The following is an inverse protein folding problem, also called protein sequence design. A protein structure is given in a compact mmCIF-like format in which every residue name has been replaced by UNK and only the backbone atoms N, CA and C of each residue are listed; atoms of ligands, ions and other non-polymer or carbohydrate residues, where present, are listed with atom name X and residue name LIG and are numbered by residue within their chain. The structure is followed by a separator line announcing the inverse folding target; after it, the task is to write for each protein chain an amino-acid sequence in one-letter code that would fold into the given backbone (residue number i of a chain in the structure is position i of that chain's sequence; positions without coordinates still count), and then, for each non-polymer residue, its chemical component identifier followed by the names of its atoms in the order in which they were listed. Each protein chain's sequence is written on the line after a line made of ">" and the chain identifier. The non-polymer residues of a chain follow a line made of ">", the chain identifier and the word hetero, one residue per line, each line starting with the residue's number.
data_IF_540428751241
#
_entry.id   IF_540428751241
#
_cell.length_a   1.000
_cell.length_b   1.000
_cell.length_c   1.000
_cell.angle_alpha   90.00
_cell.angle_beta   90.00
_cell.angle_gamma   90.00
#
_symmetry.space_group_name_H-M   'P 1'
#
loop_
_entity.id
_entity.type
_entity.pdbx_description
1 polymer ?
#
# COMPACT_ATOMS: atom_id res chain seq x y z
N UNK A 1 17.02 -15.69 -1.09
CA UNK A 1 15.40 -15.04 -0.66
C UNK A 1 15.04 -15.43 0.10
N UNK A 2 15.02 -14.54 1.32
CA UNK A 2 13.83 -14.37 2.08
C UNK A 2 12.34 -14.01 2.15
N UNK A 3 11.52 -14.72 1.97
CA UNK A 3 9.99 -13.83 1.61
C UNK A 3 9.22 -14.93 3.08
N UNK A 4 8.29 -13.72 3.15
CA UNK A 4 6.69 -14.37 3.93
C UNK A 4 5.56 -14.85 3.16
N UNK A 5 5.30 -15.49 3.19
CA UNK A 5 3.68 -15.65 2.51
C UNK A 5 2.46 -14.86 3.50
N UNK A 6 1.92 -13.87 2.42
CA UNK A 6 0.79 -13.22 3.23
C UNK A 6 -0.14 -13.25 2.08
N UNK A 7 -1.96 -13.73 2.70
CA UNK A 7 -2.64 -14.06 1.69
C UNK A 7 -2.95 -14.42 0.37
N UNK A 8 -1.86 -15.92 0.69
CA UNK A 8 -1.04 -16.44 -0.34
C UNK A 8 -0.40 -15.97 -1.50
N UNK A 9 0.36 -14.78 -1.23
CA UNK A 9 0.84 -13.89 -1.74
C UNK A 9 2.93 -13.97 -0.97
N UNK A 10 4.04 -13.82 -1.95
CA UNK A 10 5.26 -13.90 -1.41
C UNK A 10 6.13 -12.22 -1.70
N UNK A 11 6.33 -12.08 -0.51
CA UNK A 11 6.90 -10.85 -0.08
C UNK A 11 8.14 -10.78 0.06
N UNK A 12 9.01 -10.50 -0.04
CA UNK A 12 10.28 -10.22 -0.53
C UNK A 12 11.12 -9.58 0.51
N UNK A 13 11.84 -9.92 1.79
CA UNK A 13 12.16 -9.45 2.91
C UNK A 13 13.89 -9.29 2.67
N UNK A 14 14.39 -8.10 3.25
CA UNK A 14 15.82 -7.77 3.66
C UNK A 14 16.62 -8.37 4.62
N UNK A 15 15.82 -8.92 5.60
CA UNK A 15 16.38 -9.92 6.73
C UNK A 15 15.85 -10.88 6.64
N UNK A 16 16.50 -11.71 8.05
CA UNK A 16 15.92 -13.41 8.11
C UNK A 16 15.37 -12.86 9.56
N UNK A 17 14.54 -13.93 9.59
CA UNK A 17 13.49 -13.60 11.02
C UNK A 17 13.37 -15.12 11.11
N UNK A 18 13.28 -15.51 12.22
CA UNK A 18 13.32 -17.11 13.04
C UNK A 18 12.01 -17.98 12.66
N UNK A 19 10.73 -16.65 12.61
CA UNK A 19 9.50 -17.30 12.34
C UNK A 19 8.55 -16.22 11.45
N UNK A 20 7.42 -16.71 10.78
CA UNK A 20 6.37 -15.85 9.90
C UNK A 20 6.01 -14.83 10.95
N UNK A 21 5.46 -15.57 12.25
CA UNK A 21 5.28 -14.19 13.35
C UNK A 21 5.87 -12.87 12.93
N UNK A 22 7.24 -13.09 13.70
CA UNK A 22 8.34 -12.13 13.54
C UNK A 22 8.21 -11.55 12.42
N UNK A 23 8.19 -12.14 11.41
CA UNK A 23 8.73 -10.96 9.90
C UNK A 23 7.18 -9.94 10.04
N UNK A 24 6.13 -11.36 9.88
CA UNK A 24 4.87 -10.21 9.96
C UNK A 24 4.78 -8.53 11.27
N UNK A 25 5.37 -9.38 12.39
CA UNK A 25 5.47 -8.42 13.28
C UNK A 25 6.14 -7.02 12.91
N UNK A 26 7.78 -7.58 11.95
CA UNK A 26 8.41 -6.41 12.16
C UNK A 26 7.93 -5.47 10.80
N UNK A 27 7.39 -6.39 9.54
CA UNK A 27 6.51 -5.90 8.64
C UNK A 27 5.47 -4.59 9.03
N UNK A 28 4.72 -4.83 10.21
CA UNK A 28 3.78 -3.68 10.28
C UNK A 28 4.49 -2.63 11.42
N UNK A 29 5.20 -2.74 12.27
CA UNK A 29 6.06 -2.22 12.98
C UNK A 29 7.21 -1.60 13.00
N UNK A 30 8.26 -2.10 12.38
CA UNK A 30 9.83 -2.02 12.16
C UNK A 30 9.65 -0.83 10.63
N UNK A 31 10.44 0.39 10.37
CA UNK A 31 10.95 0.67 9.23
C UNK A 31 10.58 -0.06 8.09
N UNK A 32 9.78 0.30 7.02
CA UNK A 32 9.47 -0.48 5.96
C UNK A 32 11.57 -0.43 5.21
N UNK A 33 11.85 0.02 4.64
CA UNK A 33 13.03 0.33 4.47
C UNK A 33 14.04 -0.58 4.89
N UNK A 34 13.94 -0.94 6.13
CA UNK A 34 14.57 -1.80 6.96
C UNK A 34 14.19 -3.21 6.52
N UNK A 35 13.24 -3.54 6.56
CA UNK A 35 12.12 -5.06 6.35
C UNK A 35 11.76 -5.79 4.95
N UNK A 36 11.62 -4.59 4.25
CA UNK A 36 11.06 -4.79 2.83
C UNK A 36 12.05 -4.41 1.81
N UNK A 37 12.05 -5.91 0.52
CA UNK A 37 13.00 -4.90 -0.39
C UNK A 37 12.48 -4.27 -1.51
N UNK A 38 11.03 -3.73 -1.71
CA UNK A 38 10.45 -2.49 -1.94
C UNK A 38 9.89 -3.26 -3.43
N UNK A 39 8.85 -2.40 -4.24
CA UNK A 39 8.25 -2.79 -5.43
C UNK A 39 9.15 -2.48 -6.32
N UNK A 40 9.79 -3.46 -7.38
CA UNK A 40 10.59 -2.99 -8.42
C UNK A 40 9.65 -2.46 -10.08
N UNK A 41 8.27 -2.94 -9.87
CA UNK A 41 7.89 -3.00 -10.88
C UNK A 41 7.51 -0.81 -10.87
N UNK A 42 7.66 -0.61 -9.67
CA UNK A 42 7.27 0.65 -9.95
C UNK A 42 8.39 1.96 -10.86
N UNK A 43 9.43 1.44 -10.39
CA UNK A 43 10.63 2.39 -10.51
C UNK A 43 10.54 2.73 -11.83
N UNK A 44 10.26 4.06 -12.15
CA UNK A 44 10.09 4.61 -13.67
C UNK A 44 9.20 4.53 -14.06
N UNK A 45 8.51 3.91 -13.82
CA UNK A 45 6.83 4.10 -15.05
C UNK A 45 6.05 5.15 -14.40
N UNK A 46 5.63 5.44 -15.88
CA UNK A 46 4.38 6.66 -15.74
C UNK A 46 2.98 6.01 -15.95
N UNK A 47 3.13 4.70 -17.07
CA UNK A 47 1.88 3.76 -17.15
C UNK A 47 1.94 2.56 -17.24
N UNK A 48 0.84 1.82 -17.27
CA UNK A 48 1.46 0.31 -17.09
C UNK A 48 0.17 -0.27 -16.39
N UNK A 49 0.53 -2.02 -15.88
CA UNK A 49 0.00 -2.35 -14.96
C UNK A 49 0.61 -3.09 -13.88
N UNK A 50 0.41 -2.94 -12.65
CA UNK A 50 1.65 -3.58 -11.51
C UNK A 50 0.74 -5.19 -11.61
N UNK A 51 1.54 -6.06 -11.46
CA UNK A 51 1.23 -7.39 -11.67
C UNK A 51 1.90 -8.10 -10.41
N UNK A 52 2.82 -7.90 -9.53
CA UNK A 52 3.35 -8.45 -8.32
C UNK A 52 2.33 -7.69 -7.05
N UNK A 53 2.26 -8.45 -6.30
CA UNK A 53 1.74 -7.87 -4.67
C UNK A 53 2.97 -7.00 -4.67
N UNK A 54 2.78 -6.35 -3.31
CA UNK A 54 3.16 -5.06 -3.12
C UNK A 54 3.04 -4.75 -1.38
N UNK A 55 3.84 -4.32 -0.86
CA UNK A 55 3.84 -3.53 0.40
C UNK A 55 4.32 -2.33 0.40
N UNK A 56 3.25 -1.43 1.23
CA UNK A 56 3.16 0.24 1.18
C UNK A 56 3.24 0.45 2.56
N UNK A 57 3.93 1.68 3.26
CA UNK A 57 3.74 2.34 4.15
C UNK A 57 2.66 3.70 3.35
N UNK A 58 1.21 3.66 4.10
CA UNK A 58 1.04 5.32 3.85
C UNK A 58 1.48 6.32 4.66
N UNK A 59 2.20 7.18 3.63
CA UNK A 59 2.99 8.41 4.27
C UNK A 59 1.80 9.92 4.53
N UNK A 60 1.05 9.64 3.67
CA UNK A 60 -0.01 10.95 3.80
C UNK A 60 -1.83 10.01 3.14
N UNK A 61 -2.62 10.88 3.78
CA UNK A 61 -4.23 10.61 2.98
C UNK A 61 -5.22 11.87 2.67
N UNK A 62 -5.21 12.27 1.68
CA UNK A 62 -6.03 13.11 1.91
C UNK A 62 -7.52 12.59 0.32
N UNK A 63 -8.46 13.52 1.82
CA UNK A 63 -9.94 13.39 0.82
C UNK A 63 -10.25 14.51 -0.35
N UNK A 64 -9.79 14.05 -1.21
CA UNK A 64 -10.37 14.75 -2.75
C UNK A 64 -11.51 14.50 -3.12
N UNK A 65 -12.33 13.94 -2.36
CA UNK A 65 -13.98 14.01 -2.67
C UNK A 65 -14.71 14.89 -2.03
N UNK A 66 -14.22 15.05 -1.03
CA UNK A 66 -14.88 16.28 0.05
C UNK A 66 -14.91 17.68 -0.48
N UNK A 67 -15.61 18.75 -1.07
CA UNK A 67 -15.89 19.76 -1.00
C UNK A 67 -15.35 20.59 -0.08
N UNK A 68 -13.77 21.49 -0.25
CA UNK A 68 -13.82 22.59 1.30
C UNK A 68 -14.67 22.84 1.43
N UNK A 69 -15.10 22.48 3.50
CA UNK A 69 -16.25 23.06 3.65
C UNK A 69 -17.42 22.82 3.89
N UNK A 70 -17.74 21.35 2.81
CA UNK A 70 -18.98 20.26 2.79
C UNK A 70 -18.63 18.95 3.24
N UNK A 71 -19.24 19.02 4.92
CA UNK A 71 -19.29 17.74 5.84
C UNK A 71 -20.37 17.08 5.47
N UNK A 72 -20.93 17.52 4.61
CA UNK A 72 -22.79 16.56 4.31
C UNK A 72 -22.68 15.21 3.02
N UNK A 73 -21.18 15.03 2.42
CA UNK A 73 -20.64 14.27 1.24
C UNK A 73 -20.31 12.71 2.23
N UNK A 74 -20.83 11.93 1.81
CA UNK A 74 -20.62 10.66 2.16
C UNK A 74 -19.48 10.38 1.46
N UNK A 75 -19.44 10.54 -0.11
CA UNK A 75 -18.67 10.02 -1.03
C UNK A 75 -17.59 10.67 -0.63
N UNK A 76 -16.65 9.82 -0.13
CA UNK A 76 -14.72 9.94 0.03
C UNK A 76 -14.35 9.30 -1.54
N UNK A 77 -13.23 10.44 -1.69
CA UNK A 77 -12.16 10.21 -2.83
C UNK A 77 -10.69 10.49 -2.08
N UNK A 78 -10.38 9.09 -1.88
CA UNK A 78 -9.04 9.21 -1.19
C UNK A 78 -7.69 9.41 -2.18
N UNK A 79 -6.85 10.54 -2.27
CA UNK A 79 -5.53 10.57 -2.60
C UNK A 79 -4.17 9.84 -1.44
N UNK A 80 -3.69 8.68 -2.04
CA UNK A 80 -2.82 8.39 -1.03
C UNK A 80 -1.40 9.06 -1.42
N UNK A 81 -0.73 9.29 -0.68
CA UNK A 81 0.86 9.11 -0.92
C UNK A 81 1.42 7.70 0.03
N UNK A 82 2.00 6.92 -0.82
CA UNK A 82 2.86 5.53 -0.68
C UNK A 82 3.95 5.53 -0.79
N UNK A 83 4.53 4.69 0.20
CA UNK A 83 6.03 4.26 0.16
C UNK A 83 6.47 3.25 0.25
N UNK A 84 6.99 2.05 -0.47
CA UNK A 84 7.87 1.02 0.02
C UNK A 84 8.74 1.15 0.78
N UNK A 85 9.58 2.27 0.48
CA UNK A 85 10.70 2.37 1.38
C UNK A 85 12.00 2.33 0.36
N UNK A 86 11.77 2.71 -0.94
CA UNK A 86 12.50 2.54 -1.80
C UNK A 86 11.99 3.41 -2.97
N UNK A 87 10.82 3.42 -3.10
CA UNK A 87 9.87 4.22 -4.13
C UNK A 87 9.16 4.56 -2.93
N UNK A 88 8.36 6.10 -3.53
CA UNK A 88 7.44 6.83 -3.14
C UNK A 88 6.13 6.75 -4.92
N UNK A 89 4.94 6.50 -4.38
CA UNK A 89 3.82 6.88 -5.34
C UNK A 89 2.63 7.32 -4.56
N UNK A 90 1.89 7.63 -6.09
CA UNK A 90 0.39 8.24 -5.48
C UNK A 90 -0.48 7.06 -5.43
N UNK A 91 -1.63 7.19 -4.77
CA UNK A 91 -2.48 6.15 -5.46
C UNK A 91 -4.08 6.62 -4.89
N UNK A 92 -4.72 6.50 -6.10
CA UNK A 92 -6.04 7.14 -6.62
C UNK A 92 -7.27 6.31 -5.88
N UNK A 93 -8.05 6.28 -5.34
CA UNK A 93 -9.42 5.59 -5.10
C UNK A 93 -9.78 6.02 -6.25
N UNK A 94 -10.13 4.77 -7.17
CA UNK A 94 -10.41 4.61 -8.54
C UNK A 94 -11.90 4.26 -8.50
N UNK A 95 -12.26 2.81 -7.05
CA UNK A 95 -13.41 2.53 -6.89
C UNK A 95 -13.48 2.17 -5.33
N UNK A 96 -14.71 3.03 -5.25
CA UNK A 96 -14.54 3.38 -3.54
C UNK A 96 -14.55 2.04 -2.91
N UNK A 97 -14.13 1.73 -1.10
CA UNK A 97 -13.98 1.09 -0.61
C UNK A 97 -14.76 1.90 0.88
N UNK A 98 -14.44 0.45 1.46
CA UNK A 98 -15.68 1.09 3.05
C UNK A 98 -14.68 1.01 4.18
N UNK A 99 -13.09 1.29 4.05
CA UNK A 99 -12.35 1.17 5.58
C UNK A 99 -11.46 2.45 5.41
N UNK A 100 -10.73 2.41 6.71
CA UNK A 100 -10.61 3.59 6.59
C UNK A 100 -8.76 3.58 6.75
N UNK A 101 -8.17 4.87 5.97
CA UNK A 101 -6.94 4.48 5.78
C UNK A 101 -5.98 5.79 6.41
N UNK A 102 -4.96 6.02 7.30
CA UNK A 102 -4.37 6.53 7.62
C UNK A 102 -3.21 6.55 7.88
N UNK A 103 -2.29 7.58 7.46
CA UNK A 103 -0.95 7.77 7.91
C UNK A 103 -0.18 6.76 8.56
N UNK A 104 0.41 6.32 8.38
CA UNK A 104 1.48 5.16 9.44
C UNK A 104 0.91 3.68 8.66
N UNK A 105 -0.06 3.68 8.44
CA UNK A 105 -0.95 2.18 8.19
C UNK A 105 0.00 1.23 7.04
N UNK A 106 -0.15 0.25 7.37
CA UNK A 106 0.66 -0.67 6.02
C UNK A 106 -0.39 -0.69 5.28
N UNK A 107 -0.16 -1.07 3.81
CA UNK A 107 -1.50 -1.49 2.82
C UNK A 107 -0.67 -2.58 2.23
N UNK A 108 -1.07 -3.59 2.03
CA UNK A 108 -1.05 -4.21 0.92
C UNK A 108 -1.51 -4.22 -0.44
N UNK A 109 -0.84 -4.40 -1.44
CA UNK A 109 -1.51 -4.13 -2.97
C UNK A 109 -1.40 -5.31 -3.60
N UNK A 110 -3.03 -5.66 -4.34
CA UNK A 110 -2.70 -6.61 -4.54
C UNK A 110 -3.13 -6.89 -6.24
N UNK A 111 -2.29 -7.46 -7.43
CA UNK A 111 -2.58 -7.16 -8.41
C UNK A 111 -3.79 -7.78 -9.43
N UNK A 112 -4.07 -7.38 -9.94
CA UNK A 112 -3.62 -6.62 -11.36
C UNK A 112 -4.14 -5.15 -10.73
N UNK A 113 -3.47 -3.98 -10.68
CA UNK A 113 -2.84 -2.95 -10.23
C UNK A 113 -2.79 -1.86 -11.83
N UNK A 114 -4.03 -0.48 -12.39
CA UNK A 114 -3.15 -0.38 -13.34
C UNK A 114 -2.88 1.30 -12.98
N UNK A 115 -1.36 1.48 -13.17
CA UNK A 115 -0.65 2.87 -13.36
C UNK A 115 -0.69 3.73 -14.46
N UNK A 116 -1.31 4.69 -14.35
CA UNK A 116 -1.58 5.91 -15.36
C UNK A 116 -1.53 7.16 -14.70
N UNK A 117 -0.16 7.92 -15.53
CA UNK A 117 0.13 8.93 -15.27
C UNK A 117 0.90 9.22 -13.71
N UNK A 118 1.39 7.76 -13.27
CA UNK A 118 2.53 8.16 -12.12
C UNK A 118 1.27 7.78 -10.65
N UNK A 119 0.06 7.47 -11.28
CA UNK A 119 -1.43 7.24 -10.23
C UNK A 119 -1.48 5.54 -10.66
N UNK A 120 -1.76 5.12 -9.11
CA UNK A 120 -2.18 3.73 -8.92
C UNK A 120 -3.60 4.16 -8.56
N UNK A 121 -4.40 3.11 -9.92
CA UNK A 121 -5.49 2.90 -9.95
C UNK A 121 -6.20 1.73 -8.87
N UNK A 122 -6.83 2.60 -7.52
CA UNK A 122 -6.68 1.46 -6.53
C UNK A 122 -8.37 1.34 -6.56
N UNK A 123 -8.74 0.09 -6.47
CA UNK A 123 -9.89 0.17 -5.96
C UNK A 123 -10.09 -1.12 -4.71
N UNK A 124 -11.63 -1.43 -4.42
CA UNK A 124 -11.24 -2.29 -2.67
C UNK A 124 -10.78 -3.59 -3.51
N UNK A 125 -10.63 -4.27 -4.24
CA UNK A 125 -10.24 -5.39 -4.93
C UNK A 125 -8.59 -5.51 -4.47
N UNK A 126 -8.28 -3.84 -4.70
CA UNK A 126 -6.52 -4.06 -5.09
C UNK A 126 -5.90 -3.83 -3.42
N UNK A 127 -6.62 -3.55 -2.36
CA UNK A 127 -5.88 -2.88 -1.22
C UNK A 127 -6.36 -3.61 -0.19
N UNK A 128 -5.38 -3.66 1.14
CA UNK A 128 -5.80 -4.63 1.97
C UNK A 128 -4.97 -4.03 2.95
N UNK A 129 -5.90 -3.27 4.14
CA UNK A 129 -5.27 -2.44 5.18
C UNK A 129 -4.84 -3.46 5.81
N UNK A 130 -3.37 -3.16 6.21
CA UNK A 130 -2.76 -3.96 7.09
C UNK A 130 -2.78 -3.77 8.98
N UNK A 131 -3.69 -3.77 9.84
CA UNK A 131 -3.93 -3.14 10.94
C UNK A 131 -2.63 -3.71 12.20
N UNK A 132 -1.79 -2.89 12.71
CA UNK A 132 -0.98 -3.44 14.18
C UNK A 132 -2.27 -4.11 15.06
N UNK A 133 -2.88 -5.39 15.35
CA UNK A 133 -3.21 -6.18 16.23
C UNK A 133 -2.58 -6.00 17.52
N UNK A 134 -3.19 -5.48 18.45
CA UNK A 134 -2.34 -4.96 19.77
C UNK A 134 -2.28 -6.21 20.59
#
# INVERSE_FOLDING_TARGET
>A
MNYIELQGYKIELKKIFSSEKEAYTALLTENIEEVYSGCSEIRGKNDGILNSVALFEVVSVRDIGKRIGDESSNNHTYLLVLTDGVNEIQGFEYTSWDFEVEAGNRVLLLPPIKLKRGLLLLGSENIISLTKSV
#
